data_IF_823852243445
#
_entry.id   IF_823852243445
#
_cell.length_a   1.000
_cell.length_b   1.000
_cell.length_c   1.000
_cell.angle_alpha   90.00
_cell.angle_beta   90.00
_cell.angle_gamma   90.00
#
_symmetry.space_group_name_H-M   'P 1'
#
loop_
_entity.id
_entity.type
_entity.pdbx_description
1 polymer ?
#
# COMPACT_ATOMS: atom_id res chain seq x y z
N UNK A 1 19.08 9.12 -6.72
CA UNK A 1 20.24 10.33 -7.05
C UNK A 1 20.88 10.90 -7.88
N UNK A 2 22.12 9.29 -8.68
CA UNK A 2 23.14 9.67 -9.03
C UNK A 2 22.46 10.25 -10.44
N UNK A 3 21.59 9.42 -11.26
CA UNK A 3 21.58 10.68 -12.35
C UNK A 3 20.84 11.94 -12.45
N UNK A 4 20.35 12.52 -11.31
CA UNK A 4 19.97 13.37 -10.67
C UNK A 4 21.23 14.43 -10.40
N UNK A 5 22.00 14.05 -9.96
CA UNK A 5 23.42 14.53 -9.05
C UNK A 5 24.73 14.89 -10.80
N UNK A 6 24.49 13.79 -11.84
CA UNK A 6 24.98 13.90 -13.06
C UNK A 6 24.19 14.82 -14.02
N UNK A 7 23.07 15.03 -13.65
CA UNK A 7 22.49 16.42 -14.54
C UNK A 7 23.01 17.65 -13.47
N UNK A 8 23.13 17.97 -12.36
CA UNK A 8 23.32 19.10 -11.94
C UNK A 8 24.89 19.20 -12.45
N UNK A 9 25.52 18.11 -12.69
CA UNK A 9 27.39 18.11 -13.22
C UNK A 9 27.22 18.55 -14.62
N UNK A 10 26.52 18.45 -15.08
CA UNK A 10 26.14 18.96 -16.81
C UNK A 10 25.73 20.25 -16.82
N UNK A 11 25.17 20.97 -16.01
CA UNK A 11 24.66 22.14 -15.68
C UNK A 11 25.71 22.72 -15.54
N UNK A 12 26.60 22.57 -14.67
CA UNK A 12 27.94 23.17 -13.96
C UNK A 12 28.98 23.13 -15.30
N UNK A 13 29.03 22.36 -16.07
CA UNK A 13 30.07 22.06 -17.22
C UNK A 13 29.33 23.13 -18.34
N UNK A 14 28.18 23.15 -18.58
CA UNK A 14 27.87 23.38 -19.33
C UNK A 14 26.76 23.56 -20.47
N UNK A 15 27.18 21.79 -20.52
CA UNK A 15 26.34 21.00 -21.31
C UNK A 15 25.09 21.11 -21.37
N UNK A 16 23.92 21.48 -20.33
CA UNK A 16 23.01 21.25 -20.08
C UNK A 16 22.52 23.40 -20.07
N UNK A 17 21.71 23.73 -20.83
CA UNK A 17 21.61 25.24 -20.68
C UNK A 17 20.24 25.41 -20.15
N UNK A 18 19.26 25.10 -20.61
CA UNK A 18 18.00 24.81 -19.80
C UNK A 18 17.73 24.46 -18.14
N UNK A 19 18.05 25.35 -17.79
CA UNK A 19 17.35 24.64 -15.79
C UNK A 19 17.26 25.99 -15.21
N UNK A 20 17.04 25.78 -13.99
CA UNK A 20 16.76 26.92 -12.74
C UNK A 20 17.38 26.12 -11.89
N UNK A 21 18.25 26.86 -11.11
CA UNK A 21 18.79 26.80 -9.43
C UNK A 21 18.36 27.35 -8.36
N UNK A 22 17.71 27.06 -7.40
CA UNK A 22 16.93 27.99 -5.77
C UNK A 22 17.59 27.18 -5.03
N UNK A 23 17.74 27.65 -3.88
CA UNK A 23 17.57 27.21 -2.60
C UNK A 23 16.49 25.99 -1.69
N UNK A 24 16.65 24.79 -1.56
CA UNK A 24 15.57 24.24 -1.21
C UNK A 24 14.74 24.40 -0.06
N UNK A 25 14.96 24.76 0.58
CA UNK A 25 14.04 25.61 1.63
C UNK A 25 12.89 26.18 1.48
N UNK A 26 13.65 27.50 0.07
CA UNK A 26 12.51 28.32 -0.55
C UNK A 26 11.61 27.75 -1.13
N UNK A 27 11.84 26.41 -1.89
CA UNK A 27 10.96 25.96 -2.78
C UNK A 27 10.10 25.07 -1.73
N UNK A 28 10.31 24.93 -0.38
CA UNK A 28 9.63 24.07 0.62
C UNK A 28 8.62 24.66 1.41
N UNK A 29 9.08 25.84 1.52
CA UNK A 29 8.27 27.20 2.28
C UNK A 29 7.11 27.53 1.23
N UNK A 30 7.27 27.49 -0.03
CA UNK A 30 6.20 27.72 -0.97
C UNK A 30 5.64 26.65 -1.19
N UNK A 31 6.12 25.35 -1.25
CA UNK A 31 4.86 24.58 -1.31
C UNK A 31 4.20 24.34 -0.13
N UNK A 32 4.70 24.73 1.16
CA UNK A 32 3.43 24.41 2.83
C UNK A 32 2.68 25.80 2.46
N UNK A 33 3.49 26.77 1.73
CA UNK A 33 2.38 27.95 2.08
C UNK A 33 1.02 27.95 1.39
N UNK A 34 1.53 27.43 -0.24
CA UNK A 34 0.10 26.75 -0.83
C UNK A 34 -0.41 26.00 -0.39
N UNK A 35 -0.19 24.86 0.23
CA UNK A 35 -0.66 23.90 0.94
C UNK A 35 -1.87 24.58 2.15
N UNK A 36 -1.45 25.54 2.53
CA UNK A 36 -1.91 25.81 3.88
C UNK A 36 -2.90 26.96 3.09
N UNK A 37 -2.90 27.61 2.20
CA UNK A 37 -3.63 29.09 1.49
C UNK A 37 -4.98 28.14 0.56
N UNK A 38 -4.46 27.16 0.14
CA UNK A 38 -5.56 26.69 -0.98
C UNK A 38 -5.57 25.42 -0.69
N UNK A 39 -5.12 24.34 0.12
CA UNK A 39 -5.03 23.16 0.47
C UNK A 39 -4.57 22.13 -0.41
N UNK A 40 -3.79 22.96 -1.69
CA UNK A 40 -2.94 21.85 -3.00
C UNK A 40 -1.36 22.85 -3.14
N UNK A 41 -0.31 22.61 -3.66
CA UNK A 41 -0.68 20.40 -3.66
C UNK A 41 -0.28 19.77 -2.82
N UNK A 42 -0.75 18.37 -2.64
CA UNK A 42 -0.77 17.53 -1.65
C UNK A 42 0.65 17.19 -1.74
N UNK A 43 1.65 16.61 -0.54
CA UNK A 43 2.45 15.84 -0.57
C UNK A 43 2.77 14.74 -0.72
N UNK A 44 3.04 13.90 -1.64
CA UNK A 44 3.18 12.71 -1.46
C UNK A 44 4.80 12.08 -1.70
N UNK A 45 5.22 10.80 -1.31
CA UNK A 45 6.37 10.63 -1.58
C UNK A 45 6.93 9.63 -2.17
N UNK A 46 7.66 10.04 -3.73
CA UNK A 46 8.05 9.30 -4.85
C UNK A 46 8.90 7.75 -4.25
N UNK A 47 10.04 7.77 -3.45
CA UNK A 47 10.80 6.73 -3.53
C UNK A 47 10.09 5.18 -2.51
N UNK A 48 9.69 6.03 -1.22
CA UNK A 48 8.60 5.34 -0.51
C UNK A 48 7.59 4.40 -1.48
N UNK A 49 7.13 4.80 -2.13
CA UNK A 49 5.53 4.58 -3.41
C UNK A 49 6.32 3.82 -4.68
N UNK A 50 7.77 3.77 -4.91
CA UNK A 50 8.70 2.91 -5.84
C UNK A 50 9.27 2.01 -4.73
N UNK A 51 10.26 2.14 -3.67
CA UNK A 51 10.94 1.06 -3.49
C UNK A 51 10.14 -0.24 -2.59
N UNK A 52 9.00 0.13 -1.79
CA UNK A 52 7.89 -0.67 -1.24
C UNK A 52 7.13 -1.14 -2.35
N UNK A 53 6.86 -0.99 -3.53
CA UNK A 53 5.85 -1.22 -4.89
C UNK A 53 6.51 -3.25 -4.65
N UNK A 54 5.16 -3.85 -4.51
CA UNK A 54 5.46 -5.10 -5.70
C UNK A 54 5.55 -5.28 -6.71
N UNK A 55 5.36 -4.38 -7.43
CA UNK A 55 5.35 -4.50 -8.62
C UNK A 55 6.82 -3.97 -9.35
N UNK A 56 7.89 -3.69 -8.78
CA UNK A 56 8.80 -2.82 -9.17
C UNK A 56 9.92 -3.33 -10.45
N UNK A 57 9.69 -4.28 -10.35
CA UNK A 57 9.82 -5.68 -11.44
C UNK A 57 9.46 -5.31 -12.73
N UNK A 58 8.12 -5.10 -12.88
CA UNK A 58 7.61 -4.55 -14.52
C UNK A 58 7.37 -3.22 -14.72
N UNK A 59 7.50 -2.21 -13.86
CA UNK A 59 7.81 -1.21 -14.06
C UNK A 59 7.64 0.35 -12.89
N UNK A 60 7.20 1.17 -12.83
CA UNK A 60 7.53 2.51 -12.19
C UNK A 60 6.15 3.30 -11.95
N UNK A 61 6.16 3.39 -10.47
CA UNK A 61 4.84 4.22 -9.69
C UNK A 61 5.34 5.71 -10.30
N UNK A 62 4.40 6.25 -11.22
CA UNK A 62 4.69 7.69 -11.78
C UNK A 62 3.87 9.05 -10.97
N UNK A 63 2.56 8.20 -9.83
CA UNK A 63 2.11 9.08 -9.39
C UNK A 63 1.15 8.49 -8.50
N UNK A 64 0.36 9.08 -7.75
CA UNK A 64 -0.80 8.38 -7.19
C UNK A 64 -1.95 8.59 -7.62
N UNK A 65 -3.33 8.27 -7.08
CA UNK A 65 -4.38 8.88 -7.70
C UNK A 65 -4.96 9.87 -7.14
N UNK A 66 -5.89 9.72 -7.42
CA UNK A 66 -7.12 11.66 -6.68
C UNK A 66 -6.82 11.69 -5.43
N UNK A 67 -6.84 10.63 -4.47
CA UNK A 67 -7.22 10.53 -3.34
C UNK A 67 -6.21 10.00 -2.65
N UNK A 68 -4.58 10.12 -3.00
CA UNK A 68 -3.14 9.47 -2.52
C UNK A 68 -3.02 8.34 -2.28
N UNK A 69 -3.57 7.40 -1.94
CA UNK A 69 -3.77 6.23 -1.49
C UNK A 69 -3.46 5.02 -2.53
N UNK A 70 -3.03 4.64 -3.53
CA UNK A 70 -2.95 4.22 -4.69
C UNK A 70 -1.60 4.24 -4.96
N UNK A 71 -0.48 3.18 -5.35
CA UNK A 71 0.83 3.65 -5.74
C UNK A 71 1.01 2.12 -6.57
N UNK A 72 -0.38 2.31 -7.65
CA UNK A 72 0.45 1.27 -9.37
C UNK A 72 0.90 2.07 -9.93
N UNK A 73 1.74 0.92 -11.04
CA UNK A 73 2.69 1.56 -11.99
C UNK A 73 1.79 2.32 -13.46
N UNK A 74 2.20 2.73 -13.87
CA UNK A 74 1.70 3.68 -15.06
C UNK A 74 2.41 3.41 -16.50
N UNK A 75 2.16 3.34 -17.61
CA UNK A 75 3.28 3.52 -18.85
C UNK A 75 2.36 3.88 -19.89
N UNK A 76 2.66 4.27 -20.93
CA UNK A 76 2.55 4.67 -22.53
C UNK A 76 1.80 3.12 -22.84
N UNK A 77 1.36 2.03 -22.40
CA UNK A 77 0.42 0.87 -22.95
C UNK A 77 -0.52 0.47 -21.17
N UNK A 78 -0.60 1.11 -20.27
CA UNK A 78 -1.09 0.90 -19.09
C UNK A 78 -1.80 1.73 -18.22
N UNK A 79 -3.10 2.21 -17.73
CA UNK A 79 -3.54 2.63 -16.83
C UNK A 79 -4.04 2.10 -16.04
N UNK A 80 -3.54 2.13 -14.29
CA UNK A 80 -3.99 1.88 -13.32
C UNK A 80 -4.88 2.23 -13.14
N UNK A 81 -6.09 0.55 -12.54
CA UNK A 81 -7.63 0.71 -12.03
C UNK A 81 -6.98 0.76 -10.77
N UNK A 82 -8.46 1.43 -9.98
CA UNK A 82 -8.09 0.72 -8.44
C UNK A 82 -9.79 0.08 -7.90
N UNK A 83 -9.69 -1.28 -7.77
CA UNK A 83 -10.68 -1.55 -7.48
C UNK A 83 -10.61 -1.66 -5.73
N UNK A 84 -11.98 -1.38 -5.18
CA UNK A 84 -12.25 -0.81 -4.07
C UNK A 84 -12.83 -1.35 -3.32
N UNK A 85 -12.55 -1.30 -1.74
CA UNK A 85 -13.89 -2.02 -0.49
C UNK A 85 -13.22 -1.77 0.65
N UNK A 86 -14.09 -1.60 1.59
CA UNK A 86 -13.86 -0.61 2.94
C UNK A 86 -14.26 -1.94 3.88
N UNK A 87 -13.64 -2.73 4.89
CA UNK A 87 -14.32 -3.40 5.62
C UNK A 87 -14.87 -2.53 7.17
N UNK A 88 -15.82 -2.48 7.83
CA UNK A 88 -16.53 -1.77 8.76
C UNK A 88 -15.55 -2.50 10.20
N UNK A 89 -14.77 -2.01 10.61
CA UNK A 89 -14.27 -2.70 12.11
C UNK A 89 -14.95 -2.89 13.25
N UNK A 90 -15.98 -1.93 12.95
CA UNK A 90 -17.17 -2.12 14.36
C UNK A 90 -17.90 -2.70 14.75
N UNK A 91 -17.69 -3.25 13.11
CA UNK A 91 -19.33 -4.52 13.21
C UNK A 91 -17.98 -5.82 13.71
N UNK A 92 -16.88 -6.47 13.96
CA UNK A 92 -15.54 -6.59 14.32
C UNK A 92 -15.48 -6.82 15.69
N UNK A 93 -15.74 -5.25 16.52
CA UNK A 93 -15.78 -5.42 17.84
C UNK A 93 -16.66 -6.68 18.63
N UNK A 94 -15.77 -7.54 19.56
CA UNK A 94 -16.94 -8.15 20.42
C UNK A 94 -16.53 -7.95 21.84
N UNK A 95 -17.01 -8.45 23.00
CA UNK A 95 -16.58 -8.07 24.63
C UNK A 95 -15.65 -8.84 24.69
N UNK A 96 -14.79 -7.89 25.11
CA UNK A 96 -13.13 -8.66 26.18
C UNK A 96 -13.47 -9.54 27.33
N UNK A 97 -12.97 -10.35 27.48
CA UNK A 97 -12.72 -11.20 28.49
C UNK A 97 -12.65 -10.49 29.85
N UNK A 98 -11.63 -9.44 29.87
CA UNK A 98 -11.70 -8.64 31.34
C UNK A 98 -12.47 -7.49 31.02
N UNK A 99 -13.43 -7.08 30.72
CA UNK A 99 -14.38 -6.27 30.17
C UNK A 99 -14.09 -4.98 29.00
N UNK A 100 -14.75 -4.18 28.43
CA UNK A 100 -14.18 -3.24 27.31
C UNK A 100 -15.03 -4.52 26.21
N UNK A 101 -13.97 -3.54 24.91
CA UNK A 101 -14.41 -4.29 23.61
C UNK A 101 -13.07 -4.87 23.09
N UNK A 102 -12.73 -5.39 21.99
CA UNK A 102 -11.52 -5.78 21.51
C UNK A 102 -11.53 -6.76 20.25
N UNK A 103 -11.03 -6.50 19.59
CA UNK A 103 -10.94 -7.01 18.07
C UNK A 103 -11.70 -8.31 17.67
N UNK A 104 -12.07 -8.79 17.06
CA UNK A 104 -12.57 -10.11 16.20
C UNK A 104 -11.50 -10.70 15.86
N UNK A 105 -10.64 -11.15 15.77
CA UNK A 105 -9.35 -11.39 14.66
C UNK A 105 -10.57 -12.95 13.88
N UNK A 106 -11.49 -13.90 14.72
CA UNK A 106 -11.69 -14.93 13.75
C UNK A 106 -12.92 -14.20 12.71
N UNK A 107 -13.45 -13.50 12.99
CA UNK A 107 -14.54 -12.54 12.37
C UNK A 107 -14.07 -11.76 11.13
N UNK A 108 -12.81 -11.32 11.59
CA UNK A 108 -12.03 -10.41 10.13
C UNK A 108 -11.31 -11.09 9.37
N UNK A 109 -10.81 -12.43 9.80
CA UNK A 109 -10.66 -13.38 8.50
C UNK A 109 -11.18 -13.43 8.15
N UNK A 110 -12.43 -14.33 8.48
CA UNK A 110 -13.81 -14.58 7.88
C UNK A 110 -14.61 -13.37 6.82
N UNK A 111 -14.38 -12.02 7.26
CA UNK A 111 -14.77 -11.04 6.59
C UNK A 111 -13.80 -10.80 4.95
N UNK A 112 -12.43 -10.44 5.71
CA UNK A 112 -11.57 -10.12 4.45
C UNK A 112 -11.25 -10.97 3.81
N UNK A 113 -11.56 -12.27 3.90
CA UNK A 113 -11.66 -13.39 2.83
C UNK A 113 -12.46 -12.95 1.85
N UNK A 114 -13.63 -13.28 2.18
CA UNK A 114 -14.62 -12.82 1.53
C UNK A 114 -14.84 -11.06 0.67
N UNK A 115 -14.04 -10.08 0.87
CA UNK A 115 -14.13 -9.42 0.59
C UNK A 115 -13.08 -9.36 -0.35
N UNK A 116 -11.67 -9.51 -0.55
CA UNK A 116 -10.89 -9.91 -1.47
C UNK A 116 -11.51 -11.07 -2.51
N UNK A 117 -12.31 -11.87 -2.29
CA UNK A 117 -12.83 -12.17 -3.54
C UNK A 117 -13.88 -11.61 -4.54
N UNK A 118 -14.56 -11.15 -3.31
CA UNK A 118 -15.26 -10.13 -4.10
C UNK A 118 -14.64 -9.15 -5.08
N UNK A 119 -13.31 -8.64 -4.64
CA UNK A 119 -12.69 -7.60 -5.56
C UNK A 119 -11.75 -8.22 -6.37
N UNK A 120 -11.42 -9.22 -6.43
CA UNK A 120 -10.96 -9.93 -7.05
C UNK A 120 -12.11 -10.29 -8.51
N UNK A 121 -13.37 -10.76 -7.97
CA UNK A 121 -14.07 -10.81 -8.89
C UNK A 121 -14.55 -9.40 -9.89
N UNK A 122 -14.60 -8.48 -9.02
CA UNK A 122 -14.97 -6.90 -10.14
C UNK A 122 -13.65 -6.82 -11.25
N UNK A 123 -12.59 -7.13 -10.94
CA UNK A 123 -11.68 -6.90 -12.10
C UNK A 123 -11.78 -7.90 -13.55
N UNK A 124 -12.75 -8.95 -12.92
CA UNK A 124 -13.40 -10.01 -14.22
C UNK A 124 -14.44 -9.23 -14.63
N UNK A 125 -15.61 -8.75 -14.26
CA UNK A 125 -16.79 -8.27 -14.43
C UNK A 125 -17.01 -7.20 -14.76
N UNK A 126 -15.30 -6.31 -14.28
CA UNK A 126 -15.85 -4.76 -14.98
C UNK A 126 -15.81 -4.39 -16.12
N UNK A 127 -16.95 -3.32 -16.74
CA UNK A 127 -16.26 -2.97 -17.58
C UNK A 127 -15.46 -1.89 -17.90
N UNK A 128 -14.21 -2.03 -18.39
CA UNK A 128 -13.07 -1.35 -19.41
C UNK A 128 -13.24 -0.65 -20.28
N UNK A 129 -13.76 1.37 -20.40
CA UNK A 129 -13.94 1.81 -21.29
C UNK A 129 -12.51 2.44 -22.35
N UNK A 130 -11.63 1.71 -21.72
CA UNK A 130 -9.93 2.00 -22.68
C UNK A 130 -9.22 0.46 -22.50
N UNK A 131 -8.57 -0.12 -23.57
CA UNK A 131 -8.32 -1.11 -23.20
C UNK A 131 -6.99 -1.10 -22.32
N UNK A 132 -5.71 -0.20 -22.03
CA UNK A 132 -4.81 -0.02 -21.77
C UNK A 132 -5.22 -0.31 -19.82
N UNK A 133 -6.50 -0.08 -19.88
CA UNK A 133 -7.07 0.08 -18.35
C UNK A 133 -7.33 -1.63 -18.05
N UNK A 134 -7.83 -2.32 -18.90
CA UNK A 134 -8.47 -3.89 -19.13
C UNK A 134 -7.11 -5.14 -19.10
N UNK A 135 -5.78 -4.21 -20.01
CA UNK A 135 -4.62 -4.93 -19.68
C UNK A 135 -3.88 -4.45 -18.88
N UNK A 136 -3.87 -3.26 -18.21
CA UNK A 136 -3.15 -3.18 -16.45
C UNK A 136 -4.35 -4.12 -16.01
N UNK A 137 -5.42 -4.07 -15.32
CA UNK A 137 -5.75 -4.91 -14.47
C UNK A 137 -6.15 -6.15 -14.33
N UNK A 138 -5.96 -6.86 -15.52
CA UNK A 138 -5.92 -7.74 -16.02
C UNK A 138 -4.45 -8.94 -15.53
N UNK A 139 -3.40 -8.28 -16.35
CA UNK A 139 -2.51 -8.53 -16.08
C UNK A 139 -1.72 -8.34 -14.68
N UNK A 140 -2.22 -7.84 -13.53
CA UNK A 140 -1.22 -7.49 -12.16
C UNK A 140 -2.28 -7.22 -11.05
N UNK A 141 -3.85 -7.72 -11.64
CA UNK A 141 -5.06 -7.71 -10.62
C UNK A 141 -4.69 -7.02 -9.27
N UNK A 142 -4.58 -5.38 -9.41
CA UNK A 142 -4.52 -4.87 -8.08
C UNK A 142 -5.72 -4.70 -7.28
N UNK A 143 -6.22 -4.91 -5.95
CA UNK A 143 -7.36 -4.75 -5.49
C UNK A 143 -6.60 -3.69 -3.92
N UNK A 144 -7.77 -3.08 -4.00
CA UNK A 144 -7.32 -2.02 -2.67
C UNK A 144 -8.46 -2.03 -1.35
N UNK A 145 -8.16 -3.03 -0.35
CA UNK A 145 -9.20 -3.39 0.52
C UNK A 145 -8.68 -2.33 1.86
N UNK A 146 -9.17 -1.57 1.77
CA UNK A 146 -9.56 -0.19 3.37
C UNK A 146 -10.51 -0.66 4.76
N UNK A 147 -10.10 -0.07 5.19
CA UNK A 147 -10.87 -0.24 7.20
C UNK A 147 -11.85 1.18 6.71
N UNK A 148 -12.53 0.80 8.23
CA UNK A 148 -13.72 2.25 8.10
C UNK A 148 -14.16 2.02 9.76
N UNK A 149 -14.61 3.03 9.88
CA UNK A 149 -14.95 3.08 11.55
C UNK A 149 -14.46 2.80 12.65
N UNK A 150 -13.07 3.20 12.43
CA UNK A 150 -11.43 3.22 13.03
C UNK A 150 -11.77 4.14 14.39
N UNK A 151 -12.25 5.24 14.63
CA UNK A 151 -12.72 6.32 15.59
C UNK A 151 -14.11 5.57 16.62
N UNK A 152 -15.01 4.79 15.47
CA UNK A 152 -16.20 4.34 16.12
C UNK A 152 -15.14 3.20 17.42
N UNK A 153 -14.39 1.98 16.98
CA UNK A 153 -13.82 1.19 17.84
C UNK A 153 -13.67 1.78 18.58
N UNK A 154 -12.11 3.01 18.30
CA UNK A 154 -11.65 3.50 19.71
C UNK A 154 -12.69 4.11 20.97
N UNK A 155 -13.75 4.43 20.23
CA UNK A 155 -15.07 4.91 21.34
C UNK A 155 -15.59 3.86 22.28
N UNK A 156 -15.80 2.68 21.49
CA UNK A 156 -16.50 1.22 22.20
C UNK A 156 -15.36 0.98 23.11
N UNK A 157 -13.76 0.98 22.74
CA UNK A 157 -12.84 0.97 23.51
C UNK A 157 -12.73 1.97 24.52
N UNK A 158 -13.31 2.98 24.71
CA UNK A 158 -12.98 4.12 25.58
C UNK A 158 -11.75 4.60 25.59
N UNK A 159 -11.24 4.36 23.93
CA UNK A 159 -9.69 5.22 23.85
C UNK A 159 -9.69 6.49 23.35
N UNK A 160 -9.12 7.24 23.58
CA UNK A 160 -8.67 8.56 23.30
C UNK A 160 -7.93 8.41 21.89
N UNK A 161 -8.11 8.89 21.28
CA UNK A 161 -7.61 8.90 19.36
C UNK A 161 -5.52 9.46 19.76
N UNK A 162 -5.84 10.53 20.43
CA UNK A 162 -4.56 11.44 21.05
C UNK A 162 -4.01 10.35 22.28
N UNK A 163 -3.93 8.95 21.79
CA UNK A 163 -3.02 8.40 22.61
C UNK A 163 -2.49 7.12 22.33
N UNK A 164 -1.06 6.13 23.42
CA UNK A 164 -0.23 5.03 22.79
C UNK A 164 -1.12 3.96 22.57
N UNK A 165 -2.17 3.75 23.33
CA UNK A 165 -3.29 2.96 23.31
C UNK A 165 -3.68 2.88 21.97
N UNK A 166 -4.08 3.94 21.02
CA UNK A 166 -4.97 4.08 19.84
C UNK A 166 -3.88 4.12 19.14
N UNK A 167 -2.39 4.28 19.45
CA UNK A 167 -1.53 3.80 18.08
C UNK A 167 -1.08 2.30 17.86
N UNK A 168 -1.63 1.61 19.55
CA UNK A 168 -1.42 0.14 19.04
C UNK A 168 -2.29 -0.75 18.58
N UNK A 169 -3.36 0.03 19.07
CA UNK A 169 -4.69 -0.70 18.24
C UNK A 169 -5.04 0.00 16.52
N UNK A 170 -4.35 1.07 16.17
CA UNK A 170 -3.93 0.94 14.66
C UNK A 170 -3.09 -0.26 14.13
N UNK A 171 -2.41 -0.15 14.80
CA UNK A 171 -0.89 -1.39 14.10
C UNK A 171 -1.42 -2.73 13.87
N UNK A 172 -2.14 -3.36 15.25
CA UNK A 172 -2.35 -4.69 15.66
C UNK A 172 -3.35 -4.88 14.54
N UNK A 173 -4.68 -4.04 14.69
CA UNK A 173 -5.78 -4.03 13.51
C UNK A 173 -5.01 -4.01 12.26
N UNK A 174 -4.55 -2.97 11.58
CA UNK A 174 -3.62 -3.24 10.61
C UNK A 174 -3.06 -4.76 10.18
N UNK A 175 -2.36 -4.74 10.93
CA UNK A 175 -1.71 -6.00 11.07
C UNK A 175 -2.59 -7.39 10.77
N UNK A 176 -3.57 -7.64 11.18
CA UNK A 176 -4.39 -8.32 11.39
C UNK A 176 -4.99 -8.43 10.03
N UNK A 177 -5.82 -7.13 9.85
CA UNK A 177 -5.95 -7.17 8.20
C UNK A 177 -5.48 -7.65 7.03
N UNK A 178 -4.29 -6.96 7.43
CA UNK A 178 -3.12 -7.11 6.16
C UNK A 178 -2.73 -8.44 6.01
N UNK A 179 -2.45 -9.37 6.75
CA UNK A 179 -2.40 -10.79 7.24
C UNK A 179 -3.16 -11.65 6.68
N UNK A 180 -4.52 -11.34 7.07
CA UNK A 180 -5.65 -12.00 6.39
C UNK A 180 -5.61 -11.93 4.95
N UNK A 181 -5.76 -10.17 4.16
CA UNK A 181 -5.99 -10.33 2.80
C UNK A 181 -4.94 -10.93 1.89
N UNK A 182 -3.46 -10.81 2.81
CA UNK A 182 -2.45 -11.64 1.83
C UNK A 182 -2.83 -13.37 1.93
N UNK A 183 -3.26 -13.86 3.10
CA UNK A 183 -3.50 -15.06 2.50
C UNK A 183 -5.03 -15.15 2.06
N UNK A 184 -5.75 -14.73 1.66
CA UNK A 184 -6.72 -14.88 1.14
C UNK A 184 -6.17 -14.68 -0.09
N UNK A 185 -5.72 -13.49 -0.86
CA UNK A 185 -5.16 -13.49 -2.00
C UNK A 185 -4.28 -15.20 -2.66
N UNK A 186 -3.46 -15.44 -1.59
CA UNK A 186 -2.67 -16.53 -1.43
C UNK A 186 -3.41 -18.43 -2.24
N UNK A 187 -4.96 -17.79 -0.98
CA UNK A 187 -5.80 -18.97 -1.60
C UNK A 187 -6.29 -18.61 -2.50
N UNK A 188 -6.87 -17.53 -3.07
CA UNK A 188 -7.16 -17.09 -4.66
C UNK A 188 -6.28 -17.82 -5.69
N UNK A 189 -4.92 -17.59 -5.36
CA UNK A 189 -4.13 -17.84 -6.15
C UNK A 189 -3.62 -19.38 -6.43
N UNK A 190 -4.22 -19.97 -5.16
CA UNK A 190 -4.31 -22.08 -4.91
C UNK A 190 -5.31 -22.08 -6.50
N UNK A 191 -6.38 -21.26 -6.01
CA UNK A 191 -7.74 -21.97 -6.76
C UNK A 191 -7.60 -21.36 -8.03
N UNK A 192 -7.53 -20.06 -8.32
CA UNK A 192 -7.61 -19.35 -9.62
C UNK A 192 -6.28 -19.02 -10.49
N UNK A 193 -5.25 -19.58 -10.09
CA UNK A 193 -3.54 -19.35 -10.57
C UNK A 193 -3.09 -17.74 -9.89
N UNK A 194 -1.88 -17.73 -10.29
CA UNK A 194 -1.22 -16.27 -9.64
C UNK A 194 -1.55 -15.29 -11.10
N UNK A 195 -1.83 -13.61 -10.42
CA UNK A 195 -1.53 -12.98 -11.69
C UNK A 195 -0.39 -13.46 -12.53
N UNK A 196 -0.75 -12.52 -13.56
CA UNK A 196 0.52 -13.20 -14.88
C UNK A 196 1.60 -12.47 -14.57
N UNK A 197 1.79 -11.06 -14.02
CA UNK A 197 3.03 -10.34 -13.20
C UNK A 197 3.80 -10.98 -11.91
N UNK A 198 3.01 -12.25 -11.46
CA UNK A 198 3.73 -12.27 -10.33
C UNK A 198 5.65 -13.26 -10.36
N UNK A 199 5.84 -13.33 -11.57
CA UNK A 199 7.01 -13.58 -11.59
C UNK A 199 8.39 -12.61 -11.52
N UNK A 200 8.98 -12.97 -10.23
CA UNK A 200 10.03 -11.19 -9.99
C UNK A 200 9.19 -9.88 -9.18
N UNK A 201 7.75 -10.56 -8.93
CA UNK A 201 7.25 -9.84 -7.70
C UNK A 201 7.99 -9.47 -6.15
N UNK A 202 7.87 -8.51 -5.72
CA UNK A 202 8.30 -8.46 -4.11
C UNK A 202 8.02 -9.96 -3.27
N UNK A 203 6.70 -10.08 -3.73
CA UNK A 203 5.85 -11.08 -3.20
C UNK A 203 6.32 -12.64 -3.61
N UNK A 204 7.13 -13.35 -4.77
CA UNK A 204 7.46 -13.87 -5.50
C UNK A 204 8.79 -14.68 -5.09
N UNK A 205 10.08 -12.99 -4.38
CA UNK A 205 11.04 -13.20 -3.90
C UNK A 205 10.98 -13.08 -2.24
N UNK A 206 9.19 -13.90 -1.97
CA UNK A 206 9.14 -14.00 -0.45
C UNK A 206 9.15 -12.56 0.55
N UNK A 207 9.42 -11.03 0.00
CA UNK A 207 9.76 -10.23 0.39
C UNK A 207 8.00 -9.42 0.76
N UNK A 208 7.87 -9.07 1.86
CA UNK A 208 6.55 -8.62 2.59
C UNK A 208 6.45 -7.16 2.91
N UNK A 209 5.34 -6.66 3.56
CA UNK A 209 5.58 -4.90 3.41
C UNK A 209 6.11 -4.61 4.32
N UNK A 210 6.63 -5.34 5.89
CA UNK A 210 7.14 -5.16 7.15
C UNK A 210 8.96 -5.24 6.58
N UNK A 211 9.22 -5.94 5.50
CA UNK A 211 10.41 -6.01 4.90
C UNK A 211 11.15 -5.57 4.33
N UNK A 212 9.94 -4.50 3.39
CA UNK A 212 10.53 -3.42 2.69
C UNK A 212 10.61 -2.37 3.48
N UNK A 213 10.76 -2.53 4.83
CA UNK A 213 10.88 -0.82 5.41
C UNK A 213 12.52 -1.12 5.58
N UNK A 214 13.22 -2.36 5.80
CA UNK A 214 14.89 -2.63 5.88
C UNK A 214 15.55 -2.04 3.84
N UNK A 215 14.51 -1.95 3.17
CA UNK A 215 15.06 -1.79 1.84
C UNK A 215 14.89 -0.56 1.47
N UNK A 216 13.57 0.57 2.34
CA UNK A 216 13.87 1.65 2.16
C UNK A 216 15.31 3.08 3.29
N UNK A 217 14.61 1.87 4.33
CA UNK A 217 15.99 2.57 5.03
C UNK A 217 17.45 2.09 4.47
N UNK A 218 17.52 1.10 3.65
CA UNK A 218 19.31 0.84 3.03
C UNK A 218 19.41 2.31 2.19
N UNK A 219 18.08 2.02 1.30
CA UNK A 219 18.13 2.89 0.22
C UNK A 219 18.68 4.58 0.73
N UNK A 220 17.74 4.95 1.83
CA UNK A 220 17.57 6.27 2.28
C UNK A 220 19.07 6.43 3.04
N UNK A 221 19.89 5.69 3.34
CA UNK A 221 21.03 6.24 4.11
C UNK A 221 20.84 5.98 5.86
N UNK A 222 19.75 4.98 6.19
CA UNK A 222 19.55 4.85 7.94
C UNK A 222 18.47 5.78 8.09
N UNK A 223 17.93 7.03 7.47
CA UNK A 223 16.81 7.62 7.88
C UNK A 223 15.34 7.14 7.66
N UNK A 224 15.07 5.99 8.73
CA UNK A 224 13.69 5.69 8.52
C UNK A 224 13.45 5.07 10.11
N UNK A 225 12.85 5.35 10.80
CA UNK A 225 12.58 5.05 12.01
C UNK A 225 11.32 5.06 11.68
N UNK A 226 10.98 3.70 12.48
CA UNK A 226 9.32 3.14 12.55
C UNK A 226 9.59 1.83 13.32
N UNK A 227 8.15 1.59 14.12
CA UNK A 227 8.33 0.17 14.76
C UNK A 227 7.99 -0.76 13.62
N UNK A 228 8.92 -1.85 14.57
CA UNK A 228 9.05 -2.95 13.92
C UNK A 228 8.28 -4.13 14.27
N UNK A 229 7.75 -3.77 15.04
CA UNK A 229 6.97 -5.10 16.23
C UNK A 229 6.18 -5.77 15.07
N UNK A 230 5.62 -6.92 15.89
CA UNK A 230 4.25 -7.84 14.67
C UNK A 230 3.72 -8.79 15.85
N UNK A 231 2.64 -9.01 15.63
CA UNK A 231 1.93 -10.22 16.74
C UNK A 231 1.23 -11.33 16.09
N UNK A 232 1.48 -11.18 14.14
CA UNK A 232 1.42 -12.64 14.13
C UNK A 232 2.45 -13.47 13.20
N UNK A 233 1.65 -14.54 13.03
CA UNK A 233 2.90 -15.33 12.15
C UNK A 233 2.74 -15.78 10.36
N UNK A 234 3.85 -14.30 10.34
CA UNK A 234 4.36 -13.93 8.87
C UNK A 234 5.21 -15.02 8.62
N UNK A 235 5.77 -16.10 8.93
CA UNK A 235 6.47 -16.98 8.22
C UNK A 235 5.61 -18.36 8.17
N UNK A 236 4.63 -18.50 8.64
CA UNK A 236 3.24 -19.12 7.96
C UNK A 236 3.21 -18.80 6.74
N UNK A 237 2.58 -17.49 6.75
CA UNK A 237 2.13 -16.97 4.95
C UNK A 237 3.36 -16.68 4.25
N UNK A 238 4.53 -16.24 4.40
CA UNK A 238 5.17 -16.10 3.90
C UNK A 238 5.63 -17.67 3.07
N UNK A 239 5.76 -18.94 3.84
CA UNK A 239 5.50 -20.12 3.41
C UNK A 239 4.59 -20.49 2.53
N UNK A 240 3.22 -19.85 2.68
CA UNK A 240 2.00 -20.36 2.17
C UNK A 240 1.94 -19.27 0.42
N UNK A 241 2.29 -18.13 0.59
CA UNK A 241 2.98 -17.26 -0.05
C UNK A 241 3.88 -18.26 -1.12
N UNK A 242 5.29 -18.17 -1.00
CA UNK A 242 6.17 -19.16 -1.42
C UNK A 242 5.18 -20.50 -2.52
N UNK A 243 4.94 -21.23 -1.64
CA UNK A 243 4.12 -22.58 -2.28
C UNK A 243 2.70 -22.15 -3.29
N UNK A 244 1.98 -21.30 -3.04
CA UNK A 244 0.64 -20.61 -3.71
C UNK A 244 0.79 -19.77 -4.94
N UNK A 245 1.55 -18.84 -4.54
CA UNK A 245 1.85 -17.06 -4.90
C UNK A 245 0.63 -16.25 -4.28
N UNK A 246 0.56 -15.29 -5.16
CA UNK A 246 -0.62 -14.12 -5.11
C UNK A 246 -1.41 -14.46 -6.05
N UNK A 247 -2.95 -13.87 -5.67
CA UNK A 247 -3.53 -13.60 -6.77
C UNK A 247 -3.64 -12.16 -7.76
N UNK A 248 -3.24 -11.14 -6.62
CA UNK A 248 -3.39 -9.97 -6.86
C UNK A 248 -2.30 -9.76 -6.36
N UNK A 249 -1.87 -8.34 -7.43
CA UNK A 249 -0.23 -6.98 -7.04
C UNK A 249 -0.31 -6.92 -5.76
N UNK A 250 -1.28 -5.88 -5.40
CA UNK A 250 -1.84 -5.14 -4.17
C UNK A 250 -2.92 -5.80 -3.74
N UNK A 251 -3.22 -5.89 -2.33
CA UNK A 251 -4.33 -5.63 -1.45
C UNK A 251 -4.64 -4.95 -0.78
N UNK A 252 -4.09 -4.04 -0.28
CA UNK A 252 -4.52 -2.82 0.95
C UNK A 252 -4.61 -1.18 0.29
N UNK A 253 -5.53 -0.22 0.65
CA UNK A 253 -5.10 0.72 0.28
C UNK A 253 -6.53 1.41 1.36
N UNK A 254 -6.27 1.87 1.88
CA UNK A 254 -7.07 3.00 3.07
C UNK A 254 -7.74 4.08 2.03
N UNK A 255 -8.95 4.26 1.66
CA UNK A 255 -9.41 4.79 0.85
C UNK A 255 -10.50 5.41 1.87
#
# INVERSE_FOLDING_TARGET
EEAYVGYEARVASGDLKLFKKMPALTLWRKMLSMLFETGHPWITFKDPCNIRSPQQHVGVVHSSNLCTEITLNTNESEIAVCNLGSVNLVAHMKPAAGGGFELDHDKIKRTVSIAMRMLDNVIDINYYAVEKARNSNARHRPVGMGIMGFQDCLQMMRVPYASHAAVEFADTSMEAVCYHAYWASSLLAEERGRYQSYEGSLWSRGILPQDTLKMLRDERGGHVEVDESSTLDWDALRARINQHGMRNSNCIAIA
#
